data_IF_621368760773
#
_entry.id   IF_621368760773
#
_cell.length_a   1.000
_cell.length_b   1.000
_cell.length_c   1.000
_cell.angle_alpha   90.00
_cell.angle_beta   90.00
_cell.angle_gamma   90.00
#
_symmetry.space_group_name_H-M   'P 1'
#
loop_
_entity.id
_entity.type
_entity.pdbx_description
1 polymer ?
#
# COMPACT_ATOMS: atom_id res chain seq x y z
N UNK A 1 -9.82 -32.93 43.08
CA UNK A 1 -9.50 -33.25 41.94
C UNK A 1 -11.09 -33.26 40.97
N UNK A 2 -10.48 -33.00 39.89
CA UNK A 2 -11.76 -32.45 38.83
C UNK A 2 -11.52 -30.74 38.74
N UNK A 3 -10.41 -30.21 37.53
CA UNK A 3 -10.70 -29.26 36.82
C UNK A 3 -11.68 -29.38 35.73
N UNK A 4 -13.22 -29.01 35.17
CA UNK A 4 -13.49 -29.15 34.44
C UNK A 4 -12.81 -27.81 33.30
N UNK A 5 -12.38 -28.37 32.25
CA UNK A 5 -11.83 -27.29 30.93
C UNK A 5 -12.60 -28.05 30.32
N UNK A 6 -13.23 -26.44 29.88
CA UNK A 6 -14.44 -26.31 28.90
C UNK A 6 -13.64 -25.37 27.66
N UNK A 7 -12.94 -25.87 26.56
CA UNK A 7 -12.24 -24.73 25.92
C UNK A 7 -14.34 -24.50 24.72
N UNK A 8 -14.22 -23.31 25.08
CA UNK A 8 -15.23 -22.39 23.52
C UNK A 8 -14.13 -21.65 22.61
N UNK A 9 -13.76 -22.50 21.68
CA UNK A 9 -12.88 -22.06 20.48
C UNK A 9 -13.70 -21.68 19.76
N UNK A 10 -14.88 -20.75 19.70
CA UNK A 10 -15.84 -20.35 18.68
C UNK A 10 -15.86 -18.31 18.86
N UNK A 11 -15.65 -18.17 19.90
CA UNK A 11 -15.71 -16.45 20.40
C UNK A 11 -14.86 -15.70 19.16
N UNK A 12 -13.47 -16.18 18.66
CA UNK A 12 -12.88 -15.39 17.95
C UNK A 12 -12.87 -15.14 16.71
N UNK A 13 -13.55 -15.75 16.67
CA UNK A 13 -13.89 -15.70 14.51
C UNK A 13 -14.66 -14.14 14.10
N UNK A 14 -15.68 -13.53 14.95
CA UNK A 14 -16.15 -12.77 15.11
C UNK A 14 -15.83 -11.01 14.98
N UNK A 15 -14.98 -11.21 15.73
CA UNK A 15 -14.24 -9.83 16.32
C UNK A 15 -13.32 -9.27 15.14
N UNK A 16 -12.85 -10.05 13.77
CA UNK A 16 -11.61 -9.21 12.75
C UNK A 16 -12.65 -8.79 11.69
N UNK A 17 -13.72 -8.00 11.73
CA UNK A 17 -14.67 -7.89 10.61
C UNK A 17 -14.70 -6.27 10.98
N UNK A 18 -14.72 -5.70 12.05
CA UNK A 18 -15.35 -4.27 12.24
C UNK A 18 -14.15 -3.01 12.99
N UNK A 19 -13.19 -3.62 12.27
CA UNK A 19 -12.29 -2.44 12.68
C UNK A 19 -11.17 -2.34 11.55
N UNK A 20 -12.29 -2.23 10.48
CA UNK A 20 -11.51 -1.21 9.13
C UNK A 20 -11.56 0.16 8.74
N UNK A 21 -12.09 0.85 9.90
CA UNK A 21 -12.71 2.40 10.05
C UNK A 21 -11.83 3.46 9.21
N UNK A 22 -10.32 3.49 9.01
CA UNK A 22 -9.54 4.08 8.69
C UNK A 22 -8.62 4.29 7.61
N UNK A 23 -9.05 3.46 6.33
CA UNK A 23 -8.15 3.30 5.11
C UNK A 23 -9.60 4.50 4.37
N UNK A 24 -8.81 5.65 4.24
CA UNK A 24 -9.36 6.32 2.88
C UNK A 24 -9.27 5.89 2.01
N UNK A 25 -10.28 5.93 1.12
CA UNK A 25 -10.41 5.32 -0.42
C UNK A 25 -9.45 6.50 -0.39
N UNK A 26 -8.44 5.08 -1.46
CA UNK A 26 -6.88 6.03 -2.11
C UNK A 26 -7.45 6.71 -3.45
N UNK A 27 -8.49 6.64 -4.06
CA UNK A 27 -9.09 7.22 -5.20
C UNK A 27 -9.50 8.44 -4.96
N UNK A 28 -10.49 8.26 -3.63
CA UNK A 28 -11.23 9.85 -3.15
C UNK A 28 -9.96 10.93 -2.64
N UNK A 29 -8.89 10.24 -1.79
CA UNK A 29 -7.46 11.02 -1.65
C UNK A 29 -7.24 11.51 -2.84
N UNK A 30 -7.00 10.97 -3.94
CA UNK A 30 -6.64 11.55 -5.22
C UNK A 30 -7.51 12.85 -5.60
N UNK A 31 -8.72 12.24 -5.94
CA UNK A 31 -9.43 13.79 -5.81
C UNK A 31 -9.30 15.15 -5.53
N UNK A 32 -9.52 14.36 -3.65
CA UNK A 32 -9.41 15.56 -2.60
C UNK A 32 -7.55 16.20 -3.10
N UNK A 33 -6.90 15.92 -3.65
CA UNK A 33 -5.45 16.65 -3.58
C UNK A 33 -5.42 17.23 -4.72
N UNK A 34 -5.93 16.56 -6.09
CA UNK A 34 -6.23 17.50 -7.61
C UNK A 34 -6.52 18.93 -7.19
N UNK A 35 -7.91 18.83 -6.21
CA UNK A 35 -8.54 19.84 -6.27
C UNK A 35 -7.90 20.85 -5.10
N UNK A 36 -7.04 20.72 -4.71
CA UNK A 36 -6.60 21.40 -3.18
C UNK A 36 -5.54 22.40 -3.55
N UNK A 37 -5.61 23.87 -3.28
CA UNK A 37 -4.84 24.88 -4.00
C UNK A 37 -3.33 23.96 -4.06
N UNK A 38 -2.90 23.23 -2.57
CA UNK A 38 -1.32 23.62 -3.03
C UNK A 38 -0.94 22.57 -4.08
N UNK A 39 -1.95 22.01 -4.66
CA UNK A 39 -1.76 21.16 -6.13
C UNK A 39 -1.62 21.74 -7.06
N UNK A 40 -2.58 22.84 -7.56
CA UNK A 40 -2.76 23.33 -7.97
C UNK A 40 -1.79 24.59 -8.62
N UNK A 41 -1.15 24.96 -7.28
CA UNK A 41 0.03 25.78 -7.66
C UNK A 41 1.29 24.99 -7.98
N UNK A 42 1.59 23.87 -7.67
CA UNK A 42 2.35 22.98 -7.79
C UNK A 42 2.62 22.38 -9.19
N UNK A 43 1.54 22.51 -9.74
CA UNK A 43 1.26 22.03 -10.90
C UNK A 43 1.13 22.98 -12.20
N UNK A 44 1.45 24.35 -11.91
CA UNK A 44 1.88 25.69 -12.86
C UNK A 44 3.64 25.49 -13.08
N UNK A 45 4.13 24.88 -12.18
CA UNK A 45 5.37 24.72 -12.29
C UNK A 45 6.30 23.24 -13.09
N UNK A 46 4.98 22.06 -12.73
CA UNK A 46 5.14 21.03 -12.87
C UNK A 46 4.84 20.51 -14.10
N UNK A 47 5.05 19.17 -14.47
CA UNK A 47 4.13 18.39 -15.51
C UNK A 47 3.86 16.85 -14.53
N UNK A 48 3.78 16.78 -13.66
CA UNK A 48 4.01 15.44 -13.04
C UNK A 48 3.06 14.41 -12.78
N UNK A 49 2.90 13.62 -13.18
CA UNK A 49 1.85 12.68 -13.34
C UNK A 49 1.93 11.76 -12.13
N UNK A 50 0.39 11.18 -11.89
CA UNK A 50 0.10 10.33 -10.49
C UNK A 50 1.29 8.69 -11.12
N UNK A 51 1.85 8.70 -9.89
CA UNK A 51 3.17 7.24 -10.06
C UNK A 51 2.44 6.69 -9.12
N UNK A 52 1.94 7.05 -7.64
CA UNK A 52 1.59 6.11 -6.80
C UNK A 52 0.85 6.48 -5.36
N UNK A 53 0.60 5.76 -4.78
CA UNK A 53 0.25 5.96 -3.30
C UNK A 53 0.58 4.90 -3.10
N UNK A 54 0.86 5.67 -1.40
CA UNK A 54 1.71 4.79 -0.57
C UNK A 54 0.85 4.72 0.99
N UNK A 55 1.13 3.78 1.71
CA UNK A 55 0.53 3.49 2.92
C UNK A 55 1.37 2.28 3.78
N UNK A 56 2.20 3.42 4.84
CA UNK A 56 2.76 2.31 6.04
C UNK A 56 1.34 1.66 6.77
N UNK A 57 1.60 0.20 6.69
CA UNK A 57 0.82 -0.48 7.56
C UNK A 57 1.54 -1.55 8.83
N UNK A 58 0.55 -1.73 9.59
CA UNK A 58 0.76 -2.98 10.58
C UNK A 58 0.80 -4.30 10.12
N UNK A 59 1.02 -5.26 10.74
CA UNK A 59 1.00 -6.81 10.48
C UNK A 59 -0.73 -6.80 10.31
N UNK A 60 -1.59 -6.31 11.49
CA UNK A 60 -3.03 -6.54 10.73
C UNK A 60 -3.52 -5.98 9.87
N UNK A 61 -3.18 -5.05 9.06
CA UNK A 61 -3.21 -4.45 7.94
C UNK A 61 -3.93 -2.82 8.10
N UNK A 62 -3.48 -2.42 9.70
CA UNK A 62 -4.03 -1.14 9.75
C UNK A 62 -3.03 -0.23 9.20
N UNK A 63 -3.82 1.11 8.97
CA UNK A 63 -2.45 2.19 8.60
C UNK A 63 -2.30 2.46 10.11
N UNK A 64 -0.14 3.02 9.61
CA UNK A 64 0.33 3.64 10.41
C UNK A 64 0.23 5.29 10.89
N UNK A 65 -0.27 5.38 9.45
CA UNK A 65 -0.23 6.74 9.19
C UNK A 65 -1.16 7.36 8.46
N UNK A 66 -1.23 8.19 7.68
CA UNK A 66 -1.77 9.10 6.39
C UNK A 66 -1.08 8.49 5.29
N UNK A 67 -1.90 8.27 4.41
CA UNK A 67 -1.60 8.28 2.90
C UNK A 67 -1.15 9.08 1.98
N UNK A 68 0.24 8.81 1.37
CA UNK A 68 0.92 9.56 0.17
C UNK A 68 0.20 9.48 -1.00
N UNK A 69 0.57 10.64 -1.78
CA UNK A 69 0.03 10.70 -3.54
C UNK A 69 1.84 10.98 -3.90
N UNK A 70 1.95 10.34 -4.55
CA UNK A 70 3.37 10.54 -5.31
C UNK A 70 2.90 11.39 -6.84
N UNK A 71 3.66 12.17 -7.25
CA UNK A 71 3.30 12.26 -8.77
C UNK A 71 4.92 12.36 -9.32
N UNK A 72 5.33 11.70 -10.34
CA UNK A 72 6.69 11.69 -10.86
C UNK A 72 6.39 12.94 -12.47
N UNK A 73 7.41 14.02 -12.16
CA UNK A 73 7.86 14.38 -12.63
C UNK A 73 9.14 14.16 -14.18
N UNK A 74 8.30 13.81 -14.96
CA UNK A 74 9.44 13.23 -16.22
C UNK A 74 10.41 14.23 -16.34
N UNK A 75 10.02 15.57 -16.46
CA UNK A 75 11.06 16.74 -17.55
C UNK A 75 12.05 16.88 -16.25
N UNK A 76 12.34 16.91 -14.89
CA UNK A 76 13.04 16.56 -13.79
C UNK A 76 13.63 15.60 -13.47
N UNK A 77 13.15 14.42 -13.58
CA UNK A 77 12.87 13.06 -12.91
C UNK A 77 12.94 12.99 -11.61
N UNK A 78 11.74 13.76 -11.36
CA UNK A 78 11.46 13.87 -9.57
C UNK A 78 10.29 13.40 -9.11
N UNK A 79 10.01 12.79 -8.01
CA UNK A 79 8.78 13.04 -7.16
C UNK A 79 8.68 13.82 -6.12
N UNK A 80 7.15 14.43 -6.36
CA UNK A 80 6.81 15.26 -4.99
C UNK A 80 5.93 14.20 -4.94
N UNK A 81 5.89 14.45 -3.35
CA UNK A 81 4.41 13.28 -2.57
C UNK A 81 3.89 14.67 -1.65
N UNK A 82 2.59 14.22 -0.98
CA UNK A 82 1.59 15.05 -0.76
C UNK A 82 1.22 13.90 0.27
N UNK A 83 0.74 14.29 1.50
CA UNK A 83 -0.04 13.85 2.10
C UNK A 83 -0.84 14.84 2.82
N UNK A 84 -2.03 14.42 3.66
CA UNK A 84 -2.99 15.12 4.34
C UNK A 84 -2.82 15.04 5.84
N UNK A 85 -2.83 16.20 6.23
CA UNK A 85 -2.60 16.68 7.23
C UNK A 85 -3.55 16.95 8.01
N UNK A 86 -4.44 16.81 9.03
CA UNK A 86 -5.55 17.23 9.74
C UNK A 86 -6.48 18.00 8.55
N UNK A 87 -6.69 17.47 7.31
CA UNK A 87 -7.23 18.13 6.46
C UNK A 87 -6.56 19.04 5.32
N UNK A 88 -5.79 19.11 5.92
CA UNK A 88 -4.50 19.93 4.72
C UNK A 88 -3.49 19.32 4.36
N UNK A 89 -3.83 19.29 2.76
CA UNK A 89 -2.55 18.61 2.11
C UNK A 89 -1.22 19.30 2.33
N UNK A 90 -0.10 18.55 2.69
CA UNK A 90 0.89 19.15 2.80
C UNK A 90 2.13 18.32 1.90
N UNK A 91 3.21 19.43 1.27
CA UNK A 91 4.35 18.41 0.36
C UNK A 91 5.33 18.13 1.26
N UNK A 92 5.40 16.69 1.57
CA UNK A 92 6.68 16.22 2.21
C UNK A 92 8.01 16.57 1.24
N UNK A 93 8.98 16.82 2.38
CA UNK A 93 10.37 17.21 1.52
C UNK A 93 10.33 16.37 0.64
N UNK A 94 11.45 16.82 -0.17
CA UNK A 94 11.94 15.36 -1.76
C UNK A 94 13.49 15.07 -0.56
N UNK A 95 13.38 14.26 -0.08
CA UNK A 95 14.38 12.92 0.64
C UNK A 95 14.03 12.30 -0.99
N UNK A 96 15.89 12.37 -1.81
CA UNK A 96 16.53 11.45 -2.07
C UNK A 96 15.44 10.13 -2.49
N UNK A 97 14.20 10.18 -3.38
CA UNK A 97 13.81 9.03 -3.61
C UNK A 97 14.97 8.20 -4.52
N UNK A 98 15.07 7.28 -3.98
CA UNK A 98 15.67 6.43 -4.52
C UNK A 98 15.63 5.39 -5.35
N UNK A 99 15.68 6.15 -6.87
CA UNK A 99 15.61 6.01 -8.02
C UNK A 99 16.76 4.70 -7.94
N UNK A 100 16.58 3.42 -8.40
CA UNK A 100 17.32 2.37 -9.00
C UNK A 100 17.44 3.01 -10.47
N UNK A 101 19.07 3.48 -10.86
CA UNK A 101 19.20 4.48 -11.95
C UNK A 101 18.52 3.84 -13.45
N UNK A 102 17.58 2.59 -13.48
CA UNK A 102 17.52 1.98 -14.53
C UNK A 102 15.88 1.50 -14.82
N UNK A 103 15.05 1.45 -13.47
CA UNK A 103 13.63 1.43 -13.13
C UNK A 103 12.85 2.55 -13.56
N UNK A 104 12.10 2.46 -14.68
CA UNK A 104 11.09 3.27 -15.16
C UNK A 104 9.62 3.32 -14.50
N UNK A 105 9.76 4.51 -13.94
CA UNK A 105 8.62 4.89 -12.76
C UNK A 105 7.42 5.44 -14.26
N UNK A 106 6.57 4.50 -14.00
CA UNK A 106 5.25 4.83 -14.62
C UNK A 106 3.95 5.24 -14.10
N UNK A 107 3.41 6.02 -15.08
CA UNK A 107 2.35 6.34 -14.66
C UNK A 107 1.20 5.64 -14.19
N UNK A 108 0.18 6.09 -13.13
CA UNK A 108 -0.88 4.93 -12.68
C UNK A 108 -1.94 5.90 -12.96
N UNK A 109 -2.66 5.36 -13.86
CA UNK A 109 -4.29 5.52 -14.10
C UNK A 109 -5.24 5.37 -13.31
N UNK A 110 -5.32 6.25 -12.33
CA UNK A 110 -6.55 5.99 -10.99
C UNK A 110 -8.18 5.40 -11.66
N UNK A 111 -8.17 5.84 -12.66
CA UNK A 111 -9.66 5.26 -12.86
C UNK A 111 -9.73 3.93 -13.10
N UNK A 112 -8.61 2.83 -13.45
CA UNK A 112 -8.32 1.66 -13.74
C UNK A 112 -8.33 0.94 -12.12
N UNK A 113 -8.20 1.47 -11.56
CA UNK A 113 -7.92 1.20 -10.10
C UNK A 113 -9.70 0.56 -9.49
N UNK A 114 -10.06 -0.36 -9.50
CA UNK A 114 -11.55 -0.53 -9.37
C UNK A 114 -11.66 -1.85 -7.75
N UNK A 115 -10.83 -2.32 -7.74
CA UNK A 115 -10.73 -3.41 -6.81
C UNK A 115 -10.37 -2.52 -5.45
N UNK A 116 -11.40 -2.67 -4.66
CA UNK A 116 -11.30 -1.74 -3.11
C UNK A 116 -10.14 -2.02 -1.96
N UNK A 117 -9.75 -1.41 -1.05
CA UNK A 117 -8.49 -1.57 -0.42
C UNK A 117 -8.67 -3.20 0.36
N UNK A 118 -10.29 -2.91 0.63
CA UNK A 118 -10.63 -3.94 1.82
C UNK A 118 -10.40 -4.90 1.01
N UNK A 119 -11.13 -5.79 -0.42
CA UNK A 119 -11.00 -6.17 -1.08
C UNK A 119 -9.54 -6.76 -1.26
N UNK A 120 -8.79 -5.79 -1.67
CA UNK A 120 -7.15 -5.82 -1.63
C UNK A 120 -6.59 -6.38 -0.18
N UNK A 121 -6.95 -5.65 1.00
CA UNK A 121 -6.60 -6.39 1.78
C UNK A 121 -6.81 -8.00 2.01
N UNK A 122 -7.84 -8.33 2.14
CA UNK A 122 -8.49 -9.81 2.11
C UNK A 122 -8.06 -10.72 0.93
N UNK A 123 -7.97 -10.17 -0.39
CA UNK A 123 -7.17 -11.06 -1.14
C UNK A 123 -5.30 -10.91 -0.66
N UNK A 124 -4.62 -10.06 -0.22
CA UNK A 124 -3.46 -10.37 0.31
C UNK A 124 -3.50 -10.99 1.87
N UNK A 125 -4.43 -11.27 2.11
CA UNK A 125 -4.73 -12.30 3.65
C UNK A 125 -4.47 -13.38 2.96
N UNK A 126 -5.65 -14.01 2.05
CA UNK A 126 -5.65 -15.38 1.59
C UNK A 126 -4.16 -15.72 1.08
N UNK A 127 -3.91 -14.60 0.37
CA UNK A 127 -2.11 -15.22 -0.51
C UNK A 127 -1.45 -15.30 0.56
N UNK A 128 -1.39 -14.43 1.22
CA UNK A 128 -0.33 -14.73 2.86
C UNK A 128 -0.22 -16.30 3.11
N UNK A 129 -1.66 -16.63 3.51
CA UNK A 129 -1.80 -17.79 4.26
C UNK A 129 -1.42 -18.94 2.64
N UNK A 130 -1.71 -19.13 1.33
CA UNK A 130 -1.24 -19.75 0.94
C UNK A 130 0.24 -19.83 -0.04
N UNK A 131 0.72 -18.92 0.40
CA UNK A 131 2.10 -19.04 -0.51
C UNK A 131 3.04 -19.14 1.07
N UNK A 132 3.32 -18.31 1.94
CA UNK A 132 3.66 -17.75 3.27
C UNK A 132 3.17 -17.97 4.80
N UNK A 133 2.52 -19.66 4.63
CA UNK A 133 1.87 -19.81 5.87
C UNK A 133 2.90 -19.95 7.32
N UNK A 134 4.26 -20.34 6.45
CA UNK A 134 4.99 -20.70 7.91
C UNK A 134 5.68 -19.38 8.29
N UNK A 135 5.22 -18.11 7.79
CA UNK A 135 5.73 -16.57 7.92
C UNK A 135 5.10 -15.96 9.01
N UNK A 136 5.28 -15.21 10.38
CA UNK A 136 5.04 -14.38 10.80
C UNK A 136 5.54 -12.97 10.12
N UNK A 137 4.53 -12.05 9.64
CA UNK A 137 4.32 -10.98 9.09
C UNK A 137 4.81 -9.86 10.51
N UNK A 138 5.49 -9.24 10.16
CA UNK A 138 5.43 -8.30 10.54
C UNK A 138 4.88 -6.48 9.79
N UNK A 139 5.48 -5.52 10.39
CA UNK A 139 4.79 -3.99 9.73
C UNK A 139 5.65 -4.26 8.59
N UNK A 140 5.12 -3.45 8.19
CA UNK A 140 5.35 -3.30 5.96
C UNK A 140 4.58 -1.95 5.20
N UNK A 141 4.07 -2.22 4.42
CA UNK A 141 3.60 -0.98 3.33
C UNK A 141 2.48 -1.36 2.34
N UNK A 142 1.34 -0.93 1.91
CA UNK A 142 0.89 -0.51 1.10
C UNK A 142 0.62 0.05 -0.29
N UNK A 143 1.33 -0.13 -1.56
CA UNK A 143 1.37 0.77 -2.89
C UNK A 143 0.46 0.73 -3.82
N UNK A 144 -0.16 1.10 -4.09
CA UNK A 144 -0.46 1.29 -5.65
C UNK A 144 0.16 1.88 -6.68
N UNK A 145 0.15 0.93 -7.55
CA UNK A 145 1.54 2.00 -8.42
C UNK A 145 1.20 0.80 -9.72
N UNK A 146 1.14 1.78 -11.19
CA UNK A 146 1.81 0.50 -12.47
C UNK A 146 2.73 -0.20 -12.10
N UNK A 147 2.80 -1.28 -12.23
CA UNK A 147 3.50 -2.17 -13.00
C UNK A 147 3.54 -3.79 -13.61
N UNK A 148 4.83 -2.74 -14.87
CA UNK A 148 4.83 -3.81 -16.04
C UNK A 148 3.29 -3.35 -16.86
N UNK A 149 3.14 -2.05 -16.85
CA UNK A 149 1.97 -1.59 -17.62
C UNK A 149 0.33 -2.31 -16.84
N UNK A 150 0.39 -2.88 -15.55
CA UNK A 150 -0.34 -2.84 -15.05
C UNK A 150 -0.47 -2.31 -13.89
N UNK A 151 -1.87 -1.83 -13.53
CA UNK A 151 -2.17 -1.28 -12.30
C UNK A 151 -2.26 -2.53 -10.97
N UNK A 152 -1.20 -2.08 -10.04
CA UNK A 152 -1.30 -3.55 -9.07
C UNK A 152 -1.40 -2.63 -7.45
N UNK A 153 -2.13 -3.84 -6.74
CA UNK A 153 -1.75 -3.76 -4.92
C UNK A 153 -0.72 -3.84 -4.79
N UNK A 154 0.73 -3.57 -4.18
CA UNK A 154 1.68 -4.33 -3.64
C UNK A 154 1.73 -3.87 -2.26
N UNK A 155 1.93 -5.36 -1.40
CA UNK A 155 1.39 -5.44 -0.47
C UNK A 155 3.66 -6.08 0.05
N UNK A 156 4.22 -5.18 0.87
CA UNK A 156 5.24 -5.33 1.18
C UNK A 156 5.24 -5.68 2.60
N UNK A 157 5.89 -6.50 3.41
CA UNK A 157 5.87 -7.15 4.56
C UNK A 157 7.69 -7.47 5.57
N UNK A 158 8.04 -7.10 6.04
CA UNK A 158 8.84 -7.49 7.03
C UNK A 158 9.05 -8.74 7.84
N UNK A 159 9.08 -9.46 7.56
CA UNK A 159 9.24 -11.48 8.84
C UNK A 159 9.86 -10.83 9.66
N UNK A 160 9.67 -11.52 10.75
CA UNK A 160 10.36 -11.75 12.00
C UNK A 160 11.79 -12.90 11.43
N UNK A 161 12.02 -13.27 10.43
CA UNK A 161 12.94 -14.18 10.01
C UNK A 161 13.65 -13.42 9.14
N UNK A 162 13.20 -12.16 9.20
CA UNK A 162 14.32 -11.24 8.45
C UNK A 162 13.64 -11.61 7.18
N UNK A 163 12.83 -11.28 5.97
CA UNK A 163 12.26 -12.10 4.92
C UNK A 163 11.71 -10.68 4.23
N UNK A 164 12.08 -9.89 3.16
CA UNK A 164 11.02 -9.30 2.47
C UNK A 164 10.11 -10.42 1.74
N UNK A 165 8.81 -10.22 2.19
CA UNK A 165 7.77 -10.78 1.18
C UNK A 165 6.80 -9.82 0.52
N UNK A 166 6.24 -10.21 -0.42
CA UNK A 166 5.86 -9.31 -1.43
C UNK A 166 4.13 -10.06 -2.17
N UNK A 167 3.30 -9.19 -2.17
CA UNK A 167 2.13 -9.66 -2.78
C UNK A 167 1.78 -8.84 -3.68
N UNK A 168 1.50 -8.74 -5.27
CA UNK A 168 0.95 -7.89 -5.98
C UNK A 168 -0.18 -8.43 -6.63
N UNK A 169 -0.96 -8.01 -6.59
CA UNK A 169 -2.51 -8.18 -6.79
C UNK A 169 -3.45 -7.22 -8.07
N UNK A 170 -3.62 -7.73 -9.02
CA UNK A 170 -4.37 -6.53 -9.72
C UNK A 170 -5.04 -5.62 -9.43
N UNK A 171 -5.17 -4.17 -9.24
CA UNK A 171 -6.10 -3.15 -9.17
C UNK A 171 -7.46 -3.27 -9.25
N UNK A 172 -7.07 -3.77 -10.73
CA UNK A 172 -8.52 -3.82 -11.35
C UNK A 172 -9.63 -5.01 -11.14
N UNK A 173 -8.69 -6.14 -11.37
CA UNK A 173 -9.59 -7.46 -11.03
C UNK A 173 -9.23 -8.33 -10.05
N UNK A 174 -8.56 -7.61 -9.18
CA UNK A 174 -7.92 -9.01 -7.62
C UNK A 174 -7.23 -9.96 -7.92
N UNK A 175 -6.90 -10.14 -8.95
CA UNK A 175 -5.86 -11.80 -9.43
C UNK A 175 -4.71 -11.18 -9.18
N UNK A 176 -4.03 -12.27 -8.37
CA UNK A 176 -2.79 -12.70 -7.97
C UNK A 176 -1.90 -11.74 -9.52
N UNK A 177 -0.98 -11.16 -9.63
CA UNK A 177 0.03 -10.87 -10.25
C UNK A 177 1.07 -11.57 -10.31
N UNK A 178 2.10 -11.49 -9.08
CA UNK A 178 3.33 -11.90 -8.87
C UNK A 178 3.26 -11.98 -7.04
N UNK A 179 4.36 -12.69 -6.42
CA UNK A 179 4.16 -12.53 -5.13
C UNK A 179 5.95 -13.51 -4.98
N UNK A 180 6.73 -12.76 -3.94
CA UNK A 180 7.96 -13.07 -3.66
C UNK A 180 8.58 -13.14 -2.46
N UNK A 181 9.65 -13.60 -2.19
CA UNK A 181 10.12 -13.85 -0.84
C UNK A 181 11.75 -13.43 -1.03
N UNK A 182 12.00 -12.29 -0.28
CA UNK A 182 13.82 -12.32 -0.30
C UNK A 182 14.21 -12.35 0.83
N UNK A 183 15.17 -13.11 1.20
CA UNK A 183 15.94 -13.11 2.74
C UNK A 183 17.03 -11.80 2.56
N UNK A 184 16.60 -11.29 3.50
CA UNK A 184 17.87 -10.10 4.24
C UNK A 184 19.06 -10.36 4.64
N UNK A 185 19.23 -11.38 5.44
CA UNK A 185 20.62 -12.19 5.86
C UNK A 185 21.23 -13.13 4.54
N UNK A 186 22.39 -12.65 4.02
CA UNK A 186 22.82 -13.11 3.11
C UNK A 186 23.77 -14.55 3.86
N UNK A 187 23.51 -15.71 3.48
CA UNK A 187 24.30 -16.94 3.83
C UNK A 187 25.26 -16.81 3.20
#
# INVERSE_FOLDING_TARGET
MNLKLGFSNVQNAIILGENMHNLTAPVELFEKITQSDIYKQWQQHHQGKLSHLFCSITADFQAKGNWEVGFFDQETGKITVFTDVDGHFVEKPADDVFKQPTSKVETLDIETVKFSVKDAVNGCKDKLKEFFSSEQIGDGFAIIQTYQNTPVWNFSFITKTLKFINVKLNATTGELVDHQEISLVKK
#
